data_IF_485350697185
#
_entry.id   IF_485350697185
#
_cell.length_a   1.000
_cell.length_b   1.000
_cell.length_c   1.000
_cell.angle_alpha   90.00
_cell.angle_beta   90.00
_cell.angle_gamma   90.00
#
_symmetry.space_group_name_H-M   'P 1'
#
loop_
_entity.id
_entity.type
_entity.pdbx_description
1 polymer ?
#
# COMPACT_ATOMS: atom_id res chain seq x y z
N UNK A 1 5.95 -6.66 3.57
CA UNK A 1 6.88 -5.77 2.81
C UNK A 1 8.26 -6.43 2.48
N UNK A 2 8.79 -7.03 1.55
CA UNK A 2 9.89 -7.51 0.61
C UNK A 2 11.20 -6.21 0.74
N UNK A 3 11.97 -6.14 1.00
CA UNK A 3 13.23 -5.15 0.81
C UNK A 3 14.54 -6.32 0.85
N UNK A 4 15.13 -6.04 -0.49
CA UNK A 4 16.05 -6.76 -1.08
C UNK A 4 17.14 -7.00 0.78
N UNK A 5 17.73 -8.30 0.72
CA UNK A 5 18.54 -8.24 2.03
C UNK A 5 17.85 -8.64 2.97
N UNK A 6 16.44 -7.96 3.59
CA UNK A 6 16.35 -7.73 4.98
C UNK A 6 15.04 -9.20 4.74
N UNK A 7 14.25 -9.87 5.70
CA UNK A 7 13.00 -10.56 5.74
C UNK A 7 11.60 -10.00 5.79
N UNK A 8 11.07 -10.38 4.76
CA UNK A 8 9.53 -9.78 5.16
C UNK A 8 8.69 -9.33 5.95
N UNK A 9 8.40 -8.35 6.11
CA UNK A 9 7.67 -7.60 6.95
C UNK A 9 6.27 -7.66 7.08
N UNK A 10 5.54 -8.16 7.30
CA UNK A 10 4.22 -8.25 7.67
C UNK A 10 3.01 -7.38 8.35
N UNK A 11 2.22 -6.87 7.52
CA UNK A 11 1.11 -5.62 8.26
C UNK A 11 -0.40 -6.23 7.16
N UNK A 12 -1.18 -5.42 8.63
CA UNK A 12 -2.74 -5.14 8.01
C UNK A 12 -3.09 -4.39 7.23
N UNK A 13 -3.64 -4.41 6.47
CA UNK A 13 -3.89 -3.02 5.27
C UNK A 13 -4.86 -2.93 5.46
N UNK A 14 -5.68 -1.82 5.88
CA UNK A 14 -7.53 -1.72 5.92
C UNK A 14 -7.82 -0.72 4.65
N UNK A 15 -8.53 -1.09 4.04
CA UNK A 15 -8.91 -0.39 2.73
C UNK A 15 -10.13 0.48 3.33
N UNK A 16 -10.43 1.70 2.66
CA UNK A 16 -11.73 2.22 2.79
C UNK A 16 -12.21 2.32 1.07
N UNK A 17 -13.31 2.05 1.16
CA UNK A 17 -14.36 1.99 -0.05
C UNK A 17 -13.59 1.44 -1.44
N UNK A 18 -13.69 -0.17 -1.50
CA UNK A 18 -13.45 -0.70 -2.41
C UNK A 18 -13.92 -0.41 -3.59
N UNK A 19 -13.99 0.04 -4.69
CA UNK A 19 -14.38 0.82 -5.47
C UNK A 19 -15.14 -0.51 -6.54
N UNK A 20 -15.27 -1.56 -6.10
CA UNK A 20 -15.40 -3.08 -6.38
C UNK A 20 -16.04 -3.96 -5.21
N UNK A 21 -17.15 -4.84 -5.80
CA UNK A 21 -17.67 -5.70 -5.28
C UNK A 21 -17.19 -7.16 -5.54
N UNK A 22 -16.00 -7.52 -4.63
CA UNK A 22 -15.68 -8.76 -5.07
C UNK A 22 -16.43 -10.02 -4.44
N UNK A 23 -17.85 -10.04 -3.70
CA UNK A 23 -18.15 -11.54 -3.54
C UNK A 23 -17.13 -12.60 -2.61
N UNK A 24 -17.26 -13.74 -3.08
CA UNK A 24 -16.30 -14.83 -2.57
C UNK A 24 -14.99 -14.71 -3.27
N UNK A 25 -14.61 -13.80 -4.27
CA UNK A 25 -13.17 -13.80 -4.87
C UNK A 25 -12.16 -13.12 -4.23
N UNK A 26 -10.89 -13.42 -4.42
CA UNK A 26 -9.69 -13.12 -3.40
C UNK A 26 -9.30 -11.68 -4.82
N UNK A 27 -9.18 -10.66 -3.92
CA UNK A 27 -8.41 -9.82 -4.57
C UNK A 27 -6.64 -9.61 -3.97
N UNK A 28 -6.03 -9.22 -4.88
CA UNK A 28 -4.73 -9.02 -4.60
C UNK A 28 -4.12 -7.83 -5.08
N UNK A 29 -3.64 -7.09 -4.70
CA UNK A 29 -3.59 -5.50 -4.95
C UNK A 29 -2.16 -5.02 -4.19
N UNK A 30 -1.01 -4.70 -5.28
CA UNK A 30 0.11 -4.17 -5.14
C UNK A 30 1.03 -3.14 -5.01
N UNK A 31 1.57 -2.37 -3.98
CA UNK A 31 1.93 -0.94 -4.53
C UNK A 31 3.57 -1.15 -4.51
N UNK A 32 4.25 -0.47 -5.00
CA UNK A 32 5.15 -0.02 -4.80
C UNK A 32 6.23 1.01 -4.33
N UNK A 33 6.73 1.02 -2.90
CA UNK A 33 7.17 2.15 -1.89
C UNK A 33 8.23 2.79 -2.30
N UNK A 34 8.05 4.05 -2.42
CA UNK A 34 9.01 5.19 -2.47
C UNK A 34 8.98 6.16 -1.57
N UNK A 35 10.20 6.31 -0.79
CA UNK A 35 10.55 6.59 0.15
C UNK A 35 12.28 7.83 -0.06
N UNK A 36 12.34 8.49 1.33
CA UNK A 36 13.84 9.02 1.26
C UNK A 36 14.99 8.07 1.56
N UNK A 37 16.08 7.81 1.09
CA UNK A 37 17.15 7.15 1.81
C UNK A 37 18.04 7.31 2.93
N UNK A 38 18.55 6.55 3.87
CA UNK A 38 18.34 5.12 3.84
C UNK A 38 17.30 4.95 5.34
N UNK A 39 17.01 3.60 4.60
CA UNK A 39 15.88 2.46 5.12
C UNK A 39 14.56 2.85 5.56
N UNK A 40 13.59 2.46 5.23
CA UNK A 40 12.15 2.57 5.49
C UNK A 40 12.62 1.04 6.43
N UNK A 41 12.18 1.25 8.32
CA UNK A 41 12.21 0.74 9.08
C UNK A 41 10.92 -0.40 8.93
N UNK A 42 10.88 -1.09 9.55
CA UNK A 42 9.50 -2.50 9.64
C UNK A 42 8.31 -1.48 10.02
N UNK A 43 8.67 -0.45 11.24
CA UNK A 43 7.29 0.54 11.46
C UNK A 43 7.11 1.74 10.44
N UNK A 44 7.98 2.11 9.26
CA UNK A 44 8.08 3.13 9.00
C UNK A 44 6.46 3.71 7.99
N UNK A 45 6.10 2.11 7.32
CA UNK A 45 5.11 2.22 6.40
C UNK A 45 3.54 2.22 7.57
N UNK A 46 3.67 2.33 8.79
CA UNK A 46 2.19 2.26 9.67
C UNK A 46 2.06 3.44 9.35
N UNK A 47 0.83 4.01 8.89
CA UNK A 47 0.17 4.85 9.36
C UNK A 47 -1.44 5.19 8.02
N UNK A 48 -2.17 5.62 8.10
CA UNK A 48 -2.61 6.38 7.10
C UNK A 48 -1.89 7.15 5.46
N UNK A 49 -2.72 6.63 4.36
CA UNK A 49 -2.22 7.10 3.51
C UNK A 49 -3.78 7.51 2.42
N UNK A 50 -3.31 8.48 1.71
CA UNK A 50 -4.84 9.13 1.04
C UNK A 50 -4.11 9.65 -0.19
N UNK A 51 -5.26 9.86 -1.20
CA UNK A 51 -4.27 10.39 -2.77
C UNK A 51 -4.20 11.75 -2.58
N UNK A 52 -2.78 12.37 -3.09
CA UNK A 52 -2.51 13.59 -3.02
C UNK A 52 -3.04 14.39 -4.11
N UNK A 53 -3.61 15.66 -4.32
CA UNK A 53 -4.23 16.75 -5.20
C UNK A 53 -3.64 16.32 -6.02
N UNK A 54 -4.53 16.56 -7.13
CA UNK A 54 -3.53 16.09 -8.57
C UNK A 54 -2.74 14.47 -9.05
N UNK A 55 -2.98 13.49 -7.74
CA UNK A 55 -2.23 12.36 -7.75
C UNK A 55 -3.14 11.43 -8.65
N UNK A 56 -2.15 10.37 -9.92
CA UNK A 56 -3.01 9.10 -10.53
C UNK A 56 -3.83 7.91 -9.30
N UNK A 57 -4.86 7.64 -10.18
CA UNK A 57 -5.71 6.63 -9.54
C UNK A 57 -4.45 5.62 -8.60
N UNK A 58 -4.75 5.00 -7.14
CA UNK A 58 -4.35 4.39 -6.16
C UNK A 58 -2.53 5.20 -6.05
N UNK A 59 -2.75 5.93 -6.25
CA UNK A 59 -1.09 6.68 -6.34
C UNK A 59 -1.41 7.54 -4.69
N UNK A 60 -1.21 7.24 -3.74
CA UNK A 60 -1.76 7.14 -1.82
C UNK A 60 0.25 7.84 -1.54
N UNK A 61 -0.19 9.13 -0.83
CA UNK A 61 0.72 9.70 0.19
C UNK A 61 0.51 9.53 1.87
N UNK A 62 1.48 9.21 2.52
CA UNK A 62 1.27 9.34 3.76
C UNK A 62 2.59 8.61 4.59
N UNK A 63 1.94 7.58 6.19
CA UNK A 63 2.75 7.59 6.63
C UNK A 63 2.21 8.08 8.04
N UNK A 64 3.01 7.64 9.30
CA UNK A 64 3.27 8.49 10.42
C UNK A 64 4.30 8.55 10.97
N UNK A 65 5.31 7.87 10.56
CA UNK A 65 6.60 7.86 11.34
C UNK A 65 7.46 8.74 10.08
N UNK A 66 7.63 7.91 8.62
CA UNK A 66 8.22 8.45 7.79
C UNK A 66 7.51 8.61 6.04
N UNK A 67 7.28 9.97 5.68
CA UNK A 67 6.33 10.04 4.38
C UNK A 67 6.79 9.62 3.45
N UNK A 68 5.92 8.45 2.75
CA UNK A 68 5.97 7.73 1.89
C UNK A 68 4.94 7.24 0.64
N UNK A 69 5.46 7.86 -0.47
CA UNK A 69 4.29 7.55 -1.56
C UNK A 69 4.64 5.99 -2.06
N UNK A 70 3.22 5.69 -1.96
CA UNK A 70 2.51 4.39 -2.40
C UNK A 70 2.36 4.01 -3.96
N UNK A 71 2.81 3.55 -4.92
CA UNK A 71 2.86 3.49 -6.22
C UNK A 71 1.97 2.49 -6.76
N UNK A 72 0.83 2.01 -7.44
CA UNK A 72 0.35 0.93 -8.04
C UNK A 72 1.62 0.44 -9.05
N UNK A 73 1.69 -1.09 -8.45
CA UNK A 73 2.36 -1.89 -9.57
C UNK A 73 1.87 -2.56 -10.54
N UNK A 74 1.66 -2.50 -11.76
CA UNK A 74 1.32 -3.02 -12.63
C UNK A 74 1.34 -4.45 -12.87
N UNK A 75 2.62 -4.99 -11.98
CA UNK A 75 2.95 -6.48 -12.26
C UNK A 75 2.38 -7.63 -11.82
N UNK A 76 0.91 -7.69 -12.00
CA UNK A 76 0.78 -8.60 -11.22
C UNK A 76 0.03 -9.51 -12.57
N UNK A 77 0.02 -11.12 -12.74
CA UNK A 77 0.03 -11.31 -13.84
C UNK A 77 -1.65 -12.23 -14.06
N UNK A 78 -2.54 -11.37 -13.87
CA UNK A 78 -3.73 -11.41 -13.98
C UNK A 78 -4.71 -10.04 -13.90
N UNK A 79 -5.91 -10.39 -14.46
CA UNK A 79 -6.33 -9.15 -15.43
C UNK A 79 -7.23 -8.17 -14.05
N UNK A 80 -6.20 -7.26 -13.71
CA UNK A 80 -6.61 -6.92 -12.53
C UNK A 80 -7.80 -5.40 -12.83
N UNK A 81 -9.04 -5.71 -12.48
CA UNK A 81 -9.92 -5.07 -12.42
C UNK A 81 -9.04 -3.39 -11.98
N UNK A 82 -9.68 -2.35 -12.89
CA UNK A 82 -9.02 -0.68 -12.36
C UNK A 82 -10.10 -0.62 -10.97
N UNK A 83 -9.51 -1.25 -9.68
CA UNK A 83 -10.31 -1.07 -8.18
C UNK A 83 -9.89 0.28 -7.88
N UNK A 84 -10.67 0.94 -7.77
CA UNK A 84 -10.02 2.70 -7.14
C UNK A 84 -10.37 2.16 -5.59
N UNK A 85 -9.45 2.68 -4.71
CA UNK A 85 -9.62 2.49 -3.10
C UNK A 85 -9.61 4.37 -2.96
N UNK A 86 -10.24 4.46 -1.72
CA UNK A 86 -10.40 6.26 -1.06
C UNK A 86 -8.86 6.40 -0.07
N UNK A 87 -8.84 5.50 0.75
CA UNK A 87 -7.61 5.44 1.40
C UNK A 87 -7.29 4.08 2.02
N UNK A 88 -5.93 3.50 2.32
CA UNK A 88 -5.65 3.21 2.94
C UNK A 88 -4.84 3.45 4.59
N UNK A 89 -4.84 2.49 5.66
CA UNK A 89 -4.40 2.45 6.93
C UNK A 89 -3.77 0.89 6.90
N UNK A 90 -2.24 1.63 6.71
CA UNK A 90 -1.28 0.45 7.26
C UNK A 90 -0.89 -0.10 8.59
N UNK A 91 -0.85 -0.95 9.38
CA UNK A 91 -0.53 -1.56 11.20
C UNK A 91 0.58 -2.92 11.01
N UNK A 92 1.24 -2.50 11.94
CA UNK A 92 2.10 -3.26 11.96
C UNK A 92 1.25 -4.36 12.24
N UNK A 93 1.70 -5.77 12.52
CA UNK A 93 1.27 -6.94 12.71
C UNK A 93 2.04 -6.93 14.53
N UNK A 94 1.16 -6.95 15.15
CA UNK A 94 2.06 -7.34 16.30
C UNK A 94 1.96 -9.11 16.59
N UNK A 95 3.16 -9.50 16.85
CA UNK A 95 4.01 -10.47 16.79
C UNK A 95 3.48 -11.08 18.68
#
# INVERSE_FOLDING_TARGET
MHVDSAPDSRFVAAIRNLGVFIGDQDVALTWKVMGPVPWLGSDDLAGGYTHPSGARVNVLAGGTNSPVTLTPSNEHNGAAQPVRIESLEIRPMDH
#
